data_IF_313692450274
#
_entry.id   IF_313692450274
#
_cell.length_a   1.000
_cell.length_b   1.000
_cell.length_c   1.000
_cell.angle_alpha   90.00
_cell.angle_beta   90.00
_cell.angle_gamma   90.00
#
_symmetry.space_group_name_H-M   'P 1'
#
loop_
_entity.id
_entity.type
_entity.pdbx_description
1 polymer ?
#
# COMPACT_ATOMS: atom_id res chain seq x y z
N UNK A 1 -0.30 21.18 -11.89
CA UNK A 1 0.49 20.25 -11.09
C UNK A 1 0.48 18.71 -11.39
N UNK A 2 -0.72 18.44 -11.62
CA UNK A 2 -1.28 17.01 -11.83
C UNK A 2 -0.99 16.11 -13.16
N UNK A 3 -1.26 16.87 -14.27
CA UNK A 3 -0.41 16.49 -15.38
C UNK A 3 1.09 16.46 -15.57
N UNK A 4 1.73 17.32 -14.61
CA UNK A 4 3.18 17.19 -15.03
C UNK A 4 3.75 15.44 -14.49
N UNK A 5 2.64 15.13 -13.70
CA UNK A 5 3.37 13.93 -12.56
C UNK A 5 2.63 12.53 -13.42
N UNK A 6 1.85 12.87 -13.91
CA UNK A 6 1.32 11.91 -15.09
C UNK A 6 2.53 11.72 -16.63
N UNK A 7 3.10 12.56 -16.91
CA UNK A 7 3.86 12.76 -18.04
C UNK A 7 4.90 11.79 -17.37
N UNK A 8 5.84 12.27 -16.72
CA UNK A 8 6.78 11.66 -15.50
C UNK A 8 6.56 10.36 -15.53
N UNK A 9 5.78 10.16 -14.72
CA UNK A 9 5.43 8.30 -14.85
C UNK A 9 4.94 7.62 -15.89
N UNK A 10 5.03 8.48 -17.13
CA UNK A 10 4.48 7.74 -18.39
C UNK A 10 5.96 7.54 -19.33
N UNK A 11 6.88 8.72 -18.54
CA UNK A 11 7.87 8.74 -19.20
C UNK A 11 8.86 7.53 -18.75
N UNK A 12 8.59 7.49 -17.42
CA UNK A 12 9.57 6.51 -16.91
C UNK A 12 9.05 5.27 -17.00
N UNK A 13 7.86 4.86 -17.05
CA UNK A 13 7.17 3.59 -17.64
C UNK A 13 7.82 3.11 -19.34
N UNK A 14 7.86 3.87 -20.27
CA UNK A 14 8.32 3.67 -20.96
C UNK A 14 9.77 3.61 -21.20
N UNK A 15 10.51 3.76 -20.21
CA UNK A 15 12.05 4.17 -20.48
C UNK A 15 12.77 2.52 -21.35
N UNK A 16 11.87 1.69 -20.58
CA UNK A 16 12.42 0.34 -21.48
C UNK A 16 12.00 -0.10 -22.33
N UNK A 17 11.17 0.84 -22.83
CA UNK A 17 10.56 0.41 -24.84
C UNK A 17 11.68 1.63 -25.44
N UNK A 18 12.50 2.41 -25.04
CA UNK A 18 13.33 3.02 -25.76
C UNK A 18 14.58 2.81 -25.57
N UNK A 19 15.63 1.48 -25.45
CA UNK A 19 16.35 0.51 -25.63
C UNK A 19 16.84 0.07 -24.24
N UNK A 20 16.21 0.07 -23.46
CA UNK A 20 16.98 -0.48 -21.86
C UNK A 20 16.21 -1.73 -21.62
N UNK A 21 16.27 -2.51 -22.88
CA UNK A 21 15.50 -3.77 -22.49
C UNK A 21 16.57 -5.07 -22.36
N UNK A 22 16.55 -6.52 -22.13
CA UNK A 22 17.75 -7.13 -21.97
C UNK A 22 17.58 -7.64 -23.42
N UNK A 23 18.58 -7.64 -23.92
CA UNK A 23 19.06 -7.80 -25.32
C UNK A 23 19.95 -9.16 -25.51
N UNK A 24 20.44 -9.85 -24.80
CA UNK A 24 21.51 -10.62 -24.18
C UNK A 24 19.64 -11.84 -24.01
N UNK A 25 18.89 -11.75 -23.72
CA UNK A 25 18.02 -12.98 -22.83
C UNK A 25 17.04 -12.91 -24.34
N UNK A 26 16.74 -12.01 -24.99
CA UNK A 26 16.50 -12.14 -26.30
C UNK A 26 16.96 -13.04 -27.16
N UNK A 27 18.42 -12.59 -27.79
CA UNK A 27 19.28 -13.77 -28.36
C UNK A 27 19.47 -14.99 -27.90
N UNK A 28 19.15 -15.23 -26.73
CA UNK A 28 19.27 -16.73 -26.59
C UNK A 28 18.18 -17.08 -26.70
N UNK A 29 16.92 -16.71 -26.67
CA UNK A 29 15.37 -17.91 -26.82
C UNK A 29 15.40 -17.91 -28.54
N UNK A 30 15.28 -19.05 -29.00
CA UNK A 30 15.18 -19.35 -30.23
C UNK A 30 13.96 -18.90 -30.94
N UNK A 31 13.78 -18.44 -31.20
CA UNK A 31 13.09 -18.02 -32.60
C UNK A 31 11.05 -18.22 -31.90
N UNK A 32 10.63 -19.15 -31.27
CA UNK A 32 9.77 -19.88 -31.83
C UNK A 32 8.59 -19.88 -30.12
N UNK A 33 9.35 -19.37 -29.63
CA UNK A 33 8.37 -19.19 -27.84
C UNK A 33 8.93 -18.36 -26.69
N UNK A 34 8.66 -16.95 -26.60
CA UNK A 34 8.79 -15.94 -25.36
C UNK A 34 8.09 -16.24 -24.51
N UNK A 35 8.48 -16.87 -23.61
CA UNK A 35 7.34 -16.91 -22.27
C UNK A 35 7.67 -15.45 -21.89
N UNK A 36 6.17 -14.81 -21.76
CA UNK A 36 5.52 -13.85 -21.42
C UNK A 36 6.50 -13.37 -19.52
N UNK A 37 7.04 -13.15 -19.16
CA UNK A 37 7.85 -13.26 -18.13
C UNK A 37 8.21 -11.54 -17.25
N UNK A 38 8.07 -10.92 -16.61
CA UNK A 38 8.07 -9.81 -16.30
C UNK A 38 9.99 -9.52 -16.43
N UNK A 39 11.04 -10.50 -15.80
CA UNK A 39 12.16 -10.27 -15.78
C UNK A 39 12.68 -10.61 -17.27
N UNK A 40 12.09 -11.42 -18.39
CA UNK A 40 12.38 -11.61 -19.48
C UNK A 40 12.80 -10.33 -20.41
N UNK A 41 11.70 -9.70 -20.10
CA UNK A 41 11.59 -8.40 -20.96
C UNK A 41 12.19 -7.33 -20.42
N UNK A 42 11.81 -6.85 -19.23
CA UNK A 42 12.53 -5.79 -17.83
C UNK A 42 13.77 -6.28 -17.61
N UNK A 43 14.87 -5.86 -17.56
CA UNK A 43 16.27 -5.93 -16.44
C UNK A 43 16.07 -5.75 -14.96
N UNK A 44 16.59 -6.58 -14.62
CA UNK A 44 16.41 -6.77 -13.06
C UNK A 44 17.22 -5.00 -12.88
N UNK A 45 18.54 -5.33 -13.29
CA UNK A 45 19.71 -3.87 -13.51
C UNK A 45 18.46 -2.05 -13.63
N UNK A 46 17.82 -2.90 -13.98
CA UNK A 46 16.86 -1.29 -13.83
C UNK A 46 16.06 -1.51 -13.10
N UNK A 47 15.44 -2.09 -12.68
CA UNK A 47 14.61 -1.94 -11.45
C UNK A 47 15.28 -1.89 -10.04
N UNK A 48 16.26 -2.56 -9.85
CA UNK A 48 17.14 -1.89 -8.84
C UNK A 48 17.75 -0.55 -9.45
N UNK A 49 18.79 -0.47 -10.14
CA UNK A 49 19.26 1.18 -10.08
C UNK A 49 18.87 2.29 -10.43
N UNK A 50 17.58 1.95 -11.25
CA UNK A 50 16.74 3.21 -11.95
C UNK A 50 15.27 3.28 -10.82
N UNK A 51 14.98 2.34 -10.36
CA UNK A 51 13.99 1.93 -9.68
C UNK A 51 13.69 2.36 -8.24
N UNK A 52 14.51 1.49 -7.90
CA UNK A 52 15.09 1.93 -6.51
C UNK A 52 15.63 2.48 -5.79
N UNK A 53 16.95 2.78 -6.87
CA UNK A 53 17.89 4.08 -6.24
C UNK A 53 17.72 5.31 -7.05
N UNK A 54 16.50 5.43 -8.12
CA UNK A 54 16.33 6.93 -9.14
C UNK A 54 14.96 7.39 -8.17
N UNK A 55 13.79 6.45 -7.67
CA UNK A 55 12.39 6.49 -7.54
C UNK A 55 12.30 5.86 -6.37
N UNK A 56 12.27 4.69 -5.43
CA UNK A 56 12.19 4.87 -3.77
C UNK A 56 12.61 5.07 -2.87
N UNK A 57 14.01 4.61 -3.06
CA UNK A 57 15.06 5.26 -2.17
C UNK A 57 14.91 7.53 -1.98
N UNK A 58 15.22 8.19 -3.11
CA UNK A 58 15.01 9.22 -2.86
C UNK A 58 13.60 9.85 -1.50
N UNK A 59 12.99 9.66 -2.30
CA UNK A 59 11.44 10.32 -1.45
C UNK A 59 11.79 9.51 -0.20
N UNK A 60 12.19 8.46 -0.05
CA UNK A 60 12.36 8.27 1.24
C UNK A 60 13.22 8.55 2.38
N UNK A 61 14.09 9.20 1.30
CA UNK A 61 15.40 9.63 2.23
C UNK A 61 14.97 11.34 2.71
N UNK A 62 14.58 11.75 1.70
CA UNK A 62 13.63 13.31 1.88
C UNK A 62 13.06 13.01 3.23
N UNK A 63 12.05 12.35 3.05
CA UNK A 63 10.71 12.01 4.23
C UNK A 63 11.29 12.23 5.31
N UNK A 64 12.46 11.12 5.76
CA UNK A 64 12.99 10.70 6.17
C UNK A 64 13.53 12.20 7.45
N UNK A 65 14.56 12.68 6.10
CA UNK A 65 15.58 13.65 6.63
C UNK A 65 14.70 14.88 7.16
N UNK A 66 13.28 15.16 7.12
CA UNK A 66 12.01 15.99 7.03
C UNK A 66 11.92 15.39 8.29
N UNK A 67 11.25 14.30 8.62
CA UNK A 67 10.90 13.94 9.94
C UNK A 67 12.40 13.86 11.24
N UNK A 68 13.09 14.08 10.78
CA UNK A 68 15.01 13.98 11.95
C UNK A 68 14.64 15.60 11.94
N UNK A 69 15.00 16.17 10.86
CA UNK A 69 14.89 17.69 11.29
C UNK A 69 13.74 17.80 12.45
N UNK A 70 12.19 17.82 11.97
CA UNK A 70 11.59 18.32 12.90
C UNK A 70 10.98 17.72 14.38
N UNK A 71 11.67 16.47 14.65
CA UNK A 71 11.99 15.75 16.07
C UNK A 71 12.93 16.32 16.50
N UNK A 72 14.42 16.68 15.96
CA UNK A 72 15.24 17.33 16.49
C UNK A 72 14.98 18.81 16.87
N UNK A 73 14.27 19.82 16.35
CA UNK A 73 13.42 20.95 16.18
C UNK A 73 12.48 21.17 17.55
N UNK A 74 11.73 19.80 17.44
CA UNK A 74 10.56 20.23 18.31
C UNK A 74 11.71 19.80 20.02
N UNK A 75 12.80 18.27 19.77
CA UNK A 75 13.08 18.49 21.24
C UNK A 75 14.27 19.51 21.59
N UNK A 76 15.14 20.03 20.95
CA UNK A 76 15.14 21.50 21.28
C UNK A 76 14.68 23.06 21.86
N UNK A 77 13.31 22.83 21.11
CA UNK A 77 12.12 23.71 21.32
C UNK A 77 11.55 23.65 23.12
N UNK A 78 11.54 22.28 23.05
CA UNK A 78 10.65 21.67 24.41
C UNK A 78 11.95 22.00 25.49
N UNK A 79 13.49 21.71 25.77
CA UNK A 79 14.02 22.87 26.51
C UNK A 79 13.69 23.82 26.73
N UNK A 80 13.15 24.35 26.35
CA UNK A 80 13.33 26.42 25.85
C UNK A 80 11.76 26.89 26.74
N UNK A 81 10.43 25.88 26.14
CA UNK A 81 9.10 26.55 26.43
C UNK A 81 8.05 25.94 26.55
N UNK A 82 7.48 26.61 27.94
CA UNK A 82 5.92 27.09 28.57
C UNK A 82 4.90 25.94 27.68
N UNK A 83 3.79 25.82 29.05
CA UNK A 83 3.01 24.66 29.00
C UNK A 83 1.55 25.23 27.91
N UNK A 84 1.49 26.55 27.55
CA UNK A 84 0.65 27.33 26.71
C UNK A 84 0.65 26.73 25.23
N UNK A 85 1.25 26.17 24.70
CA UNK A 85 1.53 25.57 23.06
C UNK A 85 1.20 24.31 23.29
N UNK A 86 0.57 23.59 24.42
CA UNK A 86 -0.13 21.96 24.53
C UNK A 86 -0.64 21.46 22.97
N UNK A 87 -2.13 22.58 22.93
CA UNK A 87 -2.96 22.27 21.86
C UNK A 87 -2.07 22.23 20.67
N UNK A 88 -2.07 22.92 20.03
CA UNK A 88 -1.22 23.16 18.14
C UNK A 88 0.06 22.27 18.28
N UNK A 89 0.96 21.80 19.62
CA UNK A 89 1.75 21.18 19.49
C UNK A 89 1.10 19.89 19.30
N UNK A 90 -0.33 19.02 20.01
CA UNK A 90 -0.99 17.97 20.03
C UNK A 90 -0.87 17.37 18.57
N UNK A 91 -1.62 18.99 17.69
CA UNK A 91 -2.35 18.59 16.23
C UNK A 91 -0.92 18.46 15.04
N UNK A 92 -0.18 18.94 15.82
CA UNK A 92 1.27 19.12 14.84
C UNK A 92 1.61 17.58 14.82
N UNK A 93 1.75 17.26 16.18
CA UNK A 93 2.23 16.01 16.18
C UNK A 93 0.86 14.51 15.77
N UNK A 94 -0.19 15.01 15.63
CA UNK A 94 -0.96 13.94 15.19
C UNK A 94 -0.69 13.81 13.43
N UNK A 95 -0.68 14.84 13.08
CA UNK A 95 -0.19 14.98 11.46
C UNK A 95 0.99 14.58 11.36
N UNK A 96 2.60 14.57 12.01
CA UNK A 96 3.13 14.11 11.61
C UNK A 96 3.34 12.32 11.97
N UNK A 97 2.72 12.10 13.16
CA UNK A 97 2.65 10.36 13.48
C UNK A 97 2.00 9.88 12.08
N UNK A 98 0.94 10.43 11.28
CA UNK A 98 0.70 9.97 10.55
C UNK A 98 0.94 9.87 9.12
N UNK A 99 2.34 10.48 9.31
CA UNK A 99 3.06 10.73 8.10
C UNK A 99 3.97 9.75 8.57
N UNK A 100 4.64 8.98 9.89
CA UNK A 100 5.49 7.76 9.68
C UNK A 100 4.61 7.21 9.80
N UNK A 101 3.61 6.87 9.81
CA UNK A 101 2.54 5.27 9.67
C UNK A 101 2.54 5.39 7.71
N UNK A 102 2.23 6.24 7.46
CA UNK A 102 2.07 6.32 5.90
C UNK A 102 3.83 5.66 5.34
N UNK A 103 4.57 6.51 5.77
CA UNK A 103 5.96 5.57 5.58
C UNK A 103 6.34 4.43 5.97
N UNK A 104 5.96 4.44 7.42
CA UNK A 104 6.32 2.78 7.81
C UNK A 104 5.24 2.10 6.63
N UNK A 105 4.19 1.98 6.01
CA UNK A 105 3.50 1.01 5.35
C UNK A 105 3.90 1.29 4.12
N UNK A 106 4.29 2.35 3.76
CA UNK A 106 5.10 2.50 2.18
C UNK A 106 6.59 1.90 2.34
N UNK A 107 7.00 1.59 3.25
CA UNK A 107 8.30 0.76 3.30
C UNK A 107 7.46 -0.65 3.74
N UNK A 108 7.09 -0.91 4.16
CA UNK A 108 6.20 -2.54 3.97
C UNK A 108 5.75 -2.99 3.30
N UNK A 109 5.09 -2.33 2.24
CA UNK A 109 4.97 -2.71 1.09
C UNK A 109 5.63 -3.02 0.24
N UNK A 110 6.48 -2.26 -0.06
CA UNK A 110 7.87 -2.04 -1.22
C UNK A 110 9.13 -2.78 -1.18
N UNK A 111 9.55 -2.50 0.59
CA UNK A 111 11.09 -3.04 0.76
C UNK A 111 11.04 -4.49 0.60
N UNK A 112 9.59 -5.76 0.59
CA UNK A 112 10.10 -6.89 0.49
C UNK A 112 10.18 -7.24 -1.26
N UNK A 113 9.43 -6.39 -1.71
CA UNK A 113 9.57 -6.76 -3.11
C UNK A 113 10.90 -6.74 -3.77
N UNK A 114 11.35 -5.40 -3.32
CA UNK A 114 13.07 -4.51 -3.56
C UNK A 114 13.90 -5.64 -3.21
N UNK A 115 13.83 -6.30 -1.88
CA UNK A 115 14.37 -6.74 -1.30
C UNK A 115 14.78 -8.49 -1.93
N UNK A 116 13.61 -8.85 -2.41
CA UNK A 116 13.63 -10.60 -3.52
C UNK A 116 14.57 -9.92 -4.56
N UNK A 117 14.37 -8.74 -5.28
CA UNK A 117 14.96 -8.52 -6.52
C UNK A 117 16.27 -8.60 -6.24
N UNK A 118 16.90 -7.49 -5.11
CA UNK A 118 18.39 -7.36 -5.15
C UNK A 118 18.88 -8.67 -4.96
N UNK A 119 18.88 -9.68 -3.94
CA UNK A 119 18.63 -11.19 -3.55
C UNK A 119 19.26 -11.37 -5.19
N UNK A 120 18.09 -11.63 -5.48
CA UNK A 120 17.80 -12.50 -7.35
C UNK A 120 19.32 -11.83 -7.81
N UNK A 121 19.16 -10.22 -8.07
CA UNK A 121 20.26 -9.69 -8.75
C UNK A 121 21.78 -10.04 -8.01
N UNK A 122 22.33 -10.24 -6.83
CA UNK A 122 23.33 -10.54 -6.37
C UNK A 122 23.84 -11.44 -5.70
N UNK A 123 22.96 -12.61 -5.70
CA UNK A 123 23.05 -14.09 -5.30
C UNK A 123 22.11 -14.85 -6.00
N UNK A 124 22.76 -14.56 -7.27
CA UNK A 124 22.26 -15.61 -8.43
C UNK A 124 21.98 -17.06 -8.35
N UNK A 125 22.70 -17.62 -6.99
CA UNK A 125 22.55 -18.75 -6.63
C UNK A 125 21.63 -19.39 -5.68
N UNK A 126 20.60 -18.22 -5.30
CA UNK A 126 19.85 -18.16 -3.98
C UNK A 126 18.53 -18.37 -4.94
N UNK A 127 17.88 -19.59 -5.27
CA UNK A 127 16.87 -20.37 -5.92
C UNK A 127 15.21 -19.49 -5.20
N UNK A 128 15.12 -18.06 -5.40
CA UNK A 128 14.28 -17.45 -5.07
C UNK A 128 12.54 -18.53 -5.57
N UNK A 129 11.69 -18.63 -4.12
CA UNK A 129 10.41 -19.72 -4.82
C UNK A 129 9.65 -18.57 -5.30
N UNK A 130 8.77 -18.90 -5.88
CA UNK A 130 7.51 -18.04 -7.00
C UNK A 130 6.91 -17.99 -6.13
N UNK A 131 6.70 -18.38 -5.16
CA UNK A 131 5.54 -17.72 -3.79
C UNK A 131 5.82 -16.51 -3.06
N UNK A 132 7.24 -16.87 -2.91
CA UNK A 132 7.80 -15.08 -2.11
C UNK A 132 8.05 -14.08 -3.06
N UNK A 133 8.27 -13.96 -4.37
CA UNK A 133 7.78 -12.73 -5.53
C UNK A 133 6.33 -12.74 -5.16
N UNK A 134 5.02 -13.68 -5.77
CA UNK A 134 3.48 -13.24 -5.80
C UNK A 134 3.79 -12.56 -4.38
N UNK A 135 4.43 -13.09 -3.35
CA UNK A 135 3.65 -12.56 -2.38
C UNK A 135 3.86 -10.97 -1.94
N UNK A 136 5.58 -10.81 -2.56
CA UNK A 136 6.38 -9.11 -2.40
C UNK A 136 5.21 -8.15 -3.51
N UNK A 137 4.59 -8.67 -4.59
CA UNK A 137 3.95 -8.29 -5.56
C UNK A 137 2.27 -8.54 -5.03
N UNK A 138 1.80 -9.11 -4.53
CA UNK A 138 0.37 -8.76 -3.68
C UNK A 138 0.99 -7.26 -2.75
N UNK A 139 1.60 -7.85 -1.95
CA UNK A 139 1.93 -6.82 -0.85
C UNK A 139 2.50 -5.32 -1.64
N UNK A 140 2.95 -4.92 -2.71
CA UNK A 140 3.18 -3.95 -3.29
C UNK A 140 1.94 -2.93 -3.49
N UNK A 141 0.94 -4.20 -4.15
CA UNK A 141 0.14 -3.94 -4.88
C UNK A 141 -1.56 -3.72 -3.88
N UNK A 142 -0.86 -3.81 -2.39
CA UNK A 142 -1.81 -3.98 -1.04
C UNK A 142 -1.91 -2.43 -0.59
N UNK A 143 -0.49 -1.57 -1.59
CA UNK A 143 -0.23 -0.14 -1.11
C UNK A 143 -1.37 0.37 -1.65
N UNK A 144 -2.03 -0.08 -2.68
CA UNK A 144 -3.24 1.06 -2.76
C UNK A 144 -4.41 0.69 -2.13
N UNK A 145 -4.47 -0.22 -1.20
CA UNK A 145 -5.85 -0.40 -0.44
C UNK A 145 -4.84 0.13 1.25
N UNK A 146 -4.38 0.24 1.27
CA UNK A 146 -3.55 0.65 2.35
C UNK A 146 -3.68 2.63 2.24
N UNK A 147 -3.78 2.98 1.23
CA UNK A 147 -4.20 4.40 1.09
C UNK A 147 -5.83 5.00 1.68
N UNK A 148 -6.28 4.33 1.34
CA UNK A 148 -8.00 4.67 2.40
C UNK A 148 -8.27 4.12 3.66
N UNK A 149 -8.07 3.29 3.96
CA UNK A 149 -7.38 2.56 5.78
C UNK A 149 -6.67 3.46 6.17
N UNK A 150 -5.40 4.09 6.04
CA UNK A 150 -4.93 5.18 6.73
C UNK A 150 -5.80 6.61 6.63
N UNK A 151 -5.87 7.05 5.78
CA UNK A 151 -7.15 7.94 6.05
C UNK A 151 -8.16 7.77 7.01
N UNK A 152 -9.13 5.82 6.62
CA UNK A 152 -10.25 5.75 7.72
C UNK A 152 -9.90 5.98 8.92
N UNK A 153 -8.48 5.39 9.11
CA UNK A 153 -8.47 5.32 11.04
C UNK A 153 -7.98 6.66 11.14
N UNK A 154 -7.02 7.42 10.41
CA UNK A 154 -6.50 8.78 11.14
C UNK A 154 -7.31 9.81 11.30
N UNK A 155 -8.71 10.13 10.10
CA UNK A 155 -9.49 11.45 10.34
C UNK A 155 -10.36 10.41 11.64
N UNK A 156 -10.71 11.52 12.75
CA UNK A 156 -11.35 10.98 13.98
C UNK A 156 -13.38 11.30 13.48
N UNK A 157 -13.47 12.26 12.72
CA UNK A 157 -14.53 12.33 11.88
C UNK A 157 -14.91 11.15 11.05
N UNK A 158 -14.49 10.52 10.12
CA UNK A 158 -14.49 9.78 9.37
C UNK A 158 -14.36 8.31 10.16
N UNK A 159 -13.85 8.16 11.23
CA UNK A 159 -14.07 6.38 11.81
C UNK A 159 -15.18 7.17 12.80
N UNK A 160 -15.55 7.90 13.27
CA UNK A 160 -17.28 8.31 13.68
C UNK A 160 -18.14 8.26 12.76
N UNK A 161 -18.02 8.82 12.12
CA UNK A 161 -19.64 8.42 10.19
C UNK A 161 -19.33 6.64 9.77
N UNK A 162 -18.12 6.48 9.96
CA UNK A 162 -17.49 4.49 9.31
C UNK A 162 -18.62 3.92 10.80
N UNK A 163 -18.03 4.23 11.78
CA UNK A 163 -18.23 3.37 13.22
C UNK A 163 -20.58 3.23 13.02
N UNK A 164 -20.68 4.51 12.36
CA UNK A 164 -22.07 4.75 12.53
C UNK A 164 -22.99 3.92 11.66
N UNK A 165 -22.05 3.88 10.48
CA UNK A 165 -22.72 2.90 9.10
C UNK A 165 -22.26 1.82 9.42
N UNK A 166 -21.23 1.11 10.14
CA UNK A 166 -21.12 -0.14 10.44
C UNK A 166 -21.90 -0.67 11.64
N UNK A 167 -22.43 0.30 12.52
CA UNK A 167 -23.06 -0.20 13.50
C UNK A 167 -24.90 -0.07 13.02
N UNK A 168 -25.15 0.75 11.68
CA UNK A 168 -26.42 0.50 11.07
C UNK A 168 -26.18 -0.80 10.32
N UNK A 169 -25.35 -1.30 10.01
CA UNK A 169 -25.62 -2.19 9.08
C UNK A 169 -25.37 -3.48 9.93
N UNK A 170 -24.88 -3.90 10.99
CA UNK A 170 -24.87 -4.86 12.20
C UNK A 170 -26.48 -4.95 12.42
N UNK A 171 -26.66 -3.86 12.49
CA UNK A 171 -28.06 -3.20 13.75
C UNK A 171 -29.12 -3.86 12.55
N UNK A 172 -29.04 -3.40 11.19
CA UNK A 172 -30.00 -4.05 10.81
C UNK A 172 -29.92 -5.87 10.48
N UNK A 173 -29.16 -6.09 10.11
CA UNK A 173 -28.64 -7.61 10.13
C UNK A 173 -29.23 -8.69 11.34
N UNK A 174 -28.94 -7.97 12.55
CA UNK A 174 -29.74 -8.01 13.76
C UNK A 174 -30.97 -8.27 13.47
N UNK A 175 -31.79 -7.30 13.23
CA UNK A 175 -33.26 -6.97 12.97
C UNK A 175 -33.74 -7.94 11.76
N UNK A 176 -33.05 -8.11 10.65
CA UNK A 176 -33.90 -9.23 9.86
C UNK A 176 -33.52 -10.51 10.21
N UNK A 177 -31.92 -10.36 10.98
CA UNK A 177 -32.35 -12.51 11.57
C UNK A 177 -33.50 -12.79 12.82
N UNK A 178 -33.88 -11.50 13.78
CA UNK A 178 -34.78 -11.87 14.46
C UNK A 178 -36.27 -12.03 13.84
N UNK A 179 -36.00 -11.11 12.59
CA UNK A 179 -37.71 -11.49 11.86
C UNK A 179 -37.76 -12.59 10.99
N UNK A 180 -36.09 -13.29 10.71
CA UNK A 180 -36.32 -14.36 10.18
C UNK A 180 -36.58 -15.51 11.15
N UNK A 181 -36.66 -15.60 12.22
CA UNK A 181 -36.73 -16.13 13.34
C UNK A 181 -37.99 -16.57 13.58
N UNK A 182 -38.69 -15.08 13.40
CA UNK A 182 -40.39 -14.92 13.84
C UNK A 182 -41.46 -15.60 12.58
N UNK A 183 -40.87 -16.56 11.88
CA UNK A 183 -41.63 -17.13 10.93
C UNK A 183 -41.58 -18.52 11.79
N UNK A 184 -42.54 -19.27 12.16
CA UNK A 184 -43.16 -20.56 13.11
C UNK A 184 -43.83 -21.10 11.83
N UNK A 185 -43.56 -22.08 10.98
CA UNK A 185 -43.90 -23.15 10.12
C UNK A 185 -44.83 -23.37 11.33
N UNK A 186 -46.14 -23.41 11.44
CA UNK A 186 -47.42 -23.21 11.81
C UNK A 186 -48.47 -23.68 10.57
N UNK A 187 -47.97 -25.11 10.53
CA UNK A 187 -49.12 -26.33 9.83
C UNK A 187 -50.04 -26.20 10.57
N UNK A 188 -51.66 -26.51 10.45
CA UNK A 188 -52.80 -27.17 10.85
C UNK A 188 -53.82 -27.01 9.76
N UNK A 189 -54.00 -27.46 8.79
CA UNK A 189 -55.21 -28.43 9.10
C UNK A 189 -56.59 -27.87 9.26
N UNK A 190 -57.90 -28.24 8.51
CA UNK A 190 -58.92 -29.14 7.45
C UNK A 190 -60.16 -28.98 7.88
N UNK A 191 -60.35 -29.02 6.53
CA UNK A 191 -62.01 -29.40 6.60
C UNK A 191 -63.15 -28.01 6.65
N UNK A 192 -64.16 -28.33 5.94
CA UNK A 192 -65.40 -28.07 5.51
C UNK A 192 -65.38 -26.36 4.76
N UNK A 193 -66.36 -26.49 3.83
CA UNK A 193 -67.54 -27.70 3.54
C UNK A 193 -67.98 -26.53 1.87
N UNK A 194 -68.12 -27.43 1.23
CA UNK A 194 -68.90 -27.28 -0.04
C UNK A 194 -69.17 -27.81 -1.47
#
# INVERSE_FOLDING_TARGET
>A
MVPRRWILASLLGFLPMFGWYNHDTLTRYNSTSIDCQFTAVIPIIYLIHFIFEGCFLPPLAVMIALYCYIFLKIRSGRAVMSAETSTYKQKEHQLATSLVLVLALFIVCWLPLHMIQSITYYNQSIHVPPIALYFGILLSHANSMVNPVVYAFKIPKIKREYGKIWRRVIGQQQQADTNSSRTPASNTTDSHDG
#
